data_IF_750970737193
#
_entry.id   IF_750970737193
#
_cell.length_a   1.000
_cell.length_b   1.000
_cell.length_c   1.000
_cell.angle_alpha   90.00
_cell.angle_beta   90.00
_cell.angle_gamma   90.00
#
_symmetry.space_group_name_H-M   'P 1'
#
loop_
_entity.id
_entity.type
_entity.pdbx_description
1 polymer ?
#
# COMPACT_ATOMS: atom_id res chain seq x y z
N UNK A 1 20.83 -28.85 -35.79
CA UNK A 1 19.81 -29.55 -34.82
C UNK A 1 20.54 -29.70 -33.17
N UNK A 2 20.64 -28.66 -32.32
CA UNK A 2 21.13 -28.62 -30.90
C UNK A 2 20.15 -28.82 -30.01
N UNK A 3 20.23 -29.85 -29.42
CA UNK A 3 19.73 -29.99 -27.99
C UNK A 3 18.45 -29.97 -27.23
N UNK A 4 17.65 -30.64 -27.93
CA UNK A 4 16.45 -30.03 -26.56
C UNK A 4 16.56 -30.70 -25.38
N UNK A 5 16.87 -29.93 -24.20
CA UNK A 5 17.01 -30.09 -22.94
C UNK A 5 15.86 -31.15 -22.27
N UNK A 6 16.25 -32.81 -22.50
CA UNK A 6 15.57 -33.49 -22.05
C UNK A 6 15.95 -33.75 -20.43
N UNK A 7 14.90 -32.88 -19.66
CA UNK A 7 14.94 -33.65 -17.93
C UNK A 7 16.01 -32.98 -17.03
N UNK A 8 15.76 -31.56 -17.16
CA UNK A 8 16.44 -30.72 -15.63
C UNK A 8 15.09 -31.04 -15.44
N UNK A 9 14.92 -31.55 -13.69
CA UNK A 9 14.04 -31.19 -12.60
C UNK A 9 14.04 -29.30 -12.55
N UNK A 10 12.82 -29.17 -12.26
CA UNK A 10 12.69 -27.65 -11.96
C UNK A 10 13.16 -27.36 -10.67
N UNK A 11 14.52 -27.20 -10.59
CA UNK A 11 15.11 -26.73 -9.01
C UNK A 11 14.40 -25.89 -8.58
N UNK A 12 14.36 -25.54 -7.50
CA UNK A 12 13.93 -24.33 -6.70
C UNK A 12 15.17 -23.33 -6.87
N UNK A 13 14.62 -21.80 -7.77
CA UNK A 13 15.37 -20.80 -7.79
C UNK A 13 16.09 -20.19 -6.62
N UNK A 14 17.25 -19.99 -6.53
CA UNK A 14 18.08 -19.28 -5.42
C UNK A 14 17.32 -17.92 -5.15
N UNK A 15 17.34 -17.81 -3.61
CA UNK A 15 16.61 -16.67 -2.86
C UNK A 15 17.52 -15.69 -3.75
N UNK A 16 18.66 -15.31 -3.76
CA UNK A 16 19.25 -14.22 -4.42
C UNK A 16 18.67 -13.73 -5.75
N UNK A 17 19.08 -14.80 -6.71
CA UNK A 17 18.37 -14.65 -8.20
C UNK A 17 16.89 -14.37 -8.24
N UNK A 18 16.47 -14.88 -7.39
CA UNK A 18 14.56 -14.61 -6.94
C UNK A 18 14.41 -13.06 -6.65
N UNK A 19 14.72 -12.51 -5.84
CA UNK A 19 15.10 -11.05 -5.34
C UNK A 19 15.40 -10.29 -6.75
N UNK A 20 16.85 -11.32 -7.21
CA UNK A 20 17.53 -9.57 -8.09
C UNK A 20 16.55 -9.75 -9.32
N UNK A 21 15.84 -10.87 -9.46
CA UNK A 21 14.68 -10.78 -10.82
C UNK A 21 13.80 -9.99 -10.61
N UNK A 22 12.77 -10.17 -9.69
CA UNK A 22 12.06 -9.50 -8.96
C UNK A 22 12.14 -8.04 -8.69
N UNK A 23 13.72 -7.40 -8.21
CA UNK A 23 14.03 -6.14 -8.11
C UNK A 23 13.90 -5.56 -9.74
N UNK A 24 14.62 -6.13 -10.42
CA UNK A 24 15.04 -5.27 -12.11
C UNK A 24 13.49 -5.87 -12.72
N UNK A 25 12.56 -6.58 -12.90
CA UNK A 25 11.13 -6.60 -13.33
C UNK A 25 10.68 -5.22 -12.84
N UNK A 26 10.41 -4.89 -11.38
CA UNK A 26 9.57 -4.01 -11.09
C UNK A 26 10.61 -2.57 -11.55
N UNK A 27 11.51 -2.77 -11.17
CA UNK A 27 12.54 -1.48 -11.88
C UNK A 27 11.60 -0.86 -13.25
N UNK A 28 12.21 -1.98 -14.24
CA UNK A 28 11.53 -2.00 -15.71
C UNK A 28 11.51 -3.35 -16.64
N UNK A 29 10.49 -3.89 -16.72
CA UNK A 29 10.08 -5.13 -17.66
C UNK A 29 10.96 -5.20 -18.74
N UNK A 30 11.37 -3.88 -19.69
CA UNK A 30 12.15 -3.67 -20.31
C UNK A 30 13.53 -3.53 -20.54
N UNK A 31 13.82 -3.85 -19.20
CA UNK A 31 15.02 -3.97 -18.95
C UNK A 31 15.49 -5.27 -18.44
N UNK A 32 14.11 -5.84 -17.78
CA UNK A 32 14.57 -7.01 -17.46
C UNK A 32 14.54 -8.46 -18.20
N UNK A 33 13.15 -8.16 -19.89
CA UNK A 33 13.04 -8.80 -21.22
C UNK A 33 14.44 -8.13 -21.76
N UNK A 34 15.02 -7.17 -22.04
CA UNK A 34 16.52 -7.30 -22.37
C UNK A 34 17.83 -8.17 -21.72
N UNK A 35 17.83 -7.59 -20.65
CA UNK A 35 18.74 -8.40 -19.75
C UNK A 35 18.75 -10.33 -19.96
N UNK A 36 17.45 -10.44 -19.92
CA UNK A 36 16.85 -11.82 -20.31
C UNK A 36 17.09 -12.40 -21.68
N UNK A 37 16.75 -11.26 -22.97
CA UNK A 37 17.55 -11.90 -24.05
C UNK A 37 19.05 -11.97 -24.34
N UNK A 38 19.49 -10.84 -23.88
CA UNK A 38 21.04 -10.97 -23.82
C UNK A 38 21.54 -12.22 -23.55
N UNK A 39 21.75 -12.48 -22.39
CA UNK A 39 22.39 -13.04 -20.92
C UNK A 39 21.61 -15.04 -21.05
N UNK A 40 20.69 -14.82 -22.03
CA UNK A 40 20.03 -16.17 -22.47
C UNK A 40 18.81 -16.70 -21.49
N UNK A 41 19.05 -17.65 -20.83
CA UNK A 41 18.37 -18.76 -19.65
C UNK A 41 18.82 -18.08 -18.48
N UNK A 42 19.96 -17.17 -17.98
CA UNK A 42 20.09 -16.33 -16.73
C UNK A 42 18.89 -16.21 -16.05
N UNK A 43 18.06 -15.83 -16.33
CA UNK A 43 16.99 -15.64 -16.01
C UNK A 43 15.62 -16.09 -16.10
N UNK A 44 14.97 -16.20 -14.97
CA UNK A 44 13.63 -16.83 -14.86
C UNK A 44 12.55 -16.30 -15.96
N UNK A 45 11.96 -17.14 -16.86
CA UNK A 45 10.73 -16.72 -17.45
C UNK A 45 10.00 -15.00 -16.48
N UNK A 46 9.45 -14.35 -17.43
CA UNK A 46 8.57 -13.38 -16.60
C UNK A 46 6.87 -14.23 -16.10
N UNK A 47 6.63 -15.21 -16.58
CA UNK A 47 5.38 -16.11 -16.04
C UNK A 47 6.27 -16.52 -14.48
N UNK A 48 7.01 -17.04 -14.89
CA UNK A 48 7.61 -17.84 -13.13
C UNK A 48 7.61 -15.90 -12.30
N UNK A 49 8.30 -14.80 -13.25
CA UNK A 49 8.21 -13.98 -12.07
C UNK A 49 7.14 -12.69 -12.05
N UNK A 50 5.94 -13.55 -12.47
CA UNK A 50 4.42 -13.50 -12.11
C UNK A 50 3.81 -13.68 -11.26
N UNK A 51 4.43 -14.85 -11.11
CA UNK A 51 3.40 -15.84 -10.18
C UNK A 51 4.71 -15.59 -8.51
N UNK A 52 5.48 -15.13 -8.60
CA UNK A 52 6.14 -14.39 -7.84
C UNK A 52 5.47 -13.43 -6.92
N UNK A 53 5.10 -12.42 -8.00
CA UNK A 53 3.80 -11.45 -7.53
C UNK A 53 2.88 -11.44 -6.85
N UNK A 54 2.09 -12.81 -7.41
CA UNK A 54 0.86 -13.26 -6.78
C UNK A 54 0.92 -14.13 -5.49
N UNK A 55 1.87 -13.74 -4.73
CA UNK A 55 2.01 -14.46 -3.16
C UNK A 55 1.44 -13.84 -2.39
N UNK A 56 1.54 -12.22 -2.70
CA UNK A 56 1.14 -11.63 -1.63
C UNK A 56 -0.67 -11.20 -2.21
N UNK A 57 -1.22 -11.24 -0.94
CA UNK A 57 -2.65 -10.87 -0.71
C UNK A 57 -3.00 -9.40 -1.47
N UNK A 58 -3.28 -8.81 -2.64
CA UNK A 58 -3.74 -7.45 -3.14
C UNK A 58 -5.18 -7.03 -3.30
N UNK A 59 -6.21 -7.59 -2.30
CA UNK A 59 -7.36 -7.66 -2.12
C UNK A 59 -7.68 -6.22 -1.52
N UNK A 60 -8.34 -5.30 -1.55
CA UNK A 60 -8.94 -4.53 -0.45
C UNK A 60 -8.75 -4.51 0.69
N UNK A 61 -8.42 -3.74 1.71
CA UNK A 61 -8.41 -3.87 2.61
C UNK A 61 -7.57 -3.58 3.69
N UNK A 62 -7.14 -4.08 4.86
CA UNK A 62 -5.98 -3.68 5.64
C UNK A 62 -4.91 -5.09 5.15
N UNK A 63 -3.52 -4.57 4.60
CA UNK A 63 -2.64 -5.80 3.93
C UNK A 63 -2.07 -6.37 5.56
N UNK A 64 -1.93 -7.63 5.44
CA UNK A 64 -1.51 -8.56 6.51
C UNK A 64 -0.07 -8.36 7.05
N UNK A 65 0.12 -8.73 5.40
CA UNK A 65 1.77 -8.63 4.87
C UNK A 65 2.61 -7.58 6.00
N UNK A 66 1.81 -6.01 5.24
CA UNK A 66 2.31 -5.03 5.70
C UNK A 66 2.73 -4.56 7.44
N UNK A 67 1.79 -4.73 8.19
CA UNK A 67 1.59 -4.86 9.73
C UNK A 67 2.74 -6.34 10.44
N UNK A 68 2.35 -7.20 9.92
CA UNK A 68 3.71 -8.28 9.89
C UNK A 68 4.99 -7.55 9.78
N UNK A 69 5.05 -6.71 8.76
CA UNK A 69 6.69 -6.22 8.58
C UNK A 69 6.51 -5.31 9.79
N UNK A 70 5.87 -4.25 10.06
CA UNK A 70 5.47 -3.22 11.47
C UNK A 70 6.29 -3.82 12.29
N UNK A 71 5.77 -5.39 12.67
CA UNK A 71 5.64 -5.84 13.85
C UNK A 71 7.10 -6.17 14.07
N UNK A 72 7.29 -7.03 13.06
CA UNK A 72 8.91 -7.53 12.37
C UNK A 72 10.43 -6.04 13.15
N UNK A 73 9.92 -4.95 12.07
CA UNK A 73 10.59 -3.70 12.63
C UNK A 73 10.29 -3.80 14.07
N UNK A 74 9.32 -3.57 14.47
CA UNK A 74 8.95 -3.08 15.97
C UNK A 74 9.63 -3.82 17.31
N UNK A 75 9.90 -5.19 16.81
CA UNK A 75 10.42 -5.87 17.76
C UNK A 75 12.33 -5.61 17.64
N UNK A 76 12.88 -5.56 16.00
CA UNK A 76 13.95 -5.19 16.00
C UNK A 76 14.73 -4.39 16.54
N UNK A 77 13.58 -2.77 16.38
CA UNK A 77 14.16 -1.73 17.11
C UNK A 77 13.97 -1.66 18.54
N UNK A 78 13.04 -2.37 19.31
CA UNK A 78 12.61 -2.97 20.96
C UNK A 78 13.97 -3.69 20.99
N UNK A 79 14.58 -4.40 20.53
CA UNK A 79 15.96 -5.34 20.76
C UNK A 79 17.21 -4.45 20.81
N UNK A 80 17.34 -3.17 20.64
CA UNK A 80 18.36 -2.14 19.86
C UNK A 80 18.00 -0.87 21.03
N UNK A 81 16.39 -1.00 22.26
CA UNK A 81 15.85 -0.01 22.88
C UNK A 81 15.83 1.27 21.76
N UNK A 82 14.99 1.00 20.78
CA UNK A 82 14.14 1.90 20.40
C UNK A 82 12.81 1.84 19.62
N UNK A 83 12.66 2.80 20.35
CA UNK A 83 11.09 2.73 19.63
C UNK A 83 10.93 3.49 18.09
N UNK A 84 9.68 2.62 17.15
CA UNK A 84 9.57 3.17 15.97
C UNK A 84 8.30 4.18 16.08
N UNK A 85 8.49 5.66 15.64
CA UNK A 85 7.55 6.52 15.48
C UNK A 85 7.16 6.86 14.05
N UNK A 86 6.12 6.80 14.29
CA UNK A 86 5.55 6.88 12.59
C UNK A 86 4.46 7.95 12.52
N UNK A 87 3.60 8.38 11.30
CA UNK A 87 2.90 9.33 11.06
C UNK A 87 2.03 8.39 10.01
N UNK A 88 0.55 8.22 10.20
CA UNK A 88 -0.53 8.05 9.30
C UNK A 88 -0.72 8.66 8.56
N UNK A 89 -0.78 8.27 6.72
CA UNK A 89 -0.67 9.33 6.03
C UNK A 89 -2.11 9.21 5.43
N UNK A 90 -3.08 9.54 4.68
CA UNK A 90 -4.63 8.89 4.26
C UNK A 90 -4.87 10.03 2.95
N UNK A 91 -4.95 9.83 2.08
CA UNK A 91 -5.13 9.87 1.10
C UNK A 91 -6.15 9.37 0.00
N UNK A 92 -7.06 9.92 -1.06
CA UNK A 92 -8.03 9.77 -1.87
C UNK A 92 -7.57 9.82 -2.90
N UNK A 93 -7.96 8.89 -3.95
CA UNK A 93 -7.42 8.65 -5.38
C UNK A 93 -8.22 8.58 -6.12
N UNK A 94 -8.88 9.10 -7.17
CA UNK A 94 -10.12 9.22 -8.38
C UNK A 94 -9.37 7.48 -9.10
N UNK A 95 -10.06 6.71 -9.20
CA UNK A 95 -10.07 5.73 -10.34
C UNK A 95 -11.29 5.86 -10.93
N UNK A 96 -10.68 4.59 -12.21
CA UNK A 96 -11.60 4.89 -13.46
C UNK A 96 -12.64 3.92 -12.75
N UNK A 97 -14.43 4.02 -13.37
CA UNK A 97 -15.08 3.42 -12.48
C UNK A 97 -15.59 2.47 -13.94
N UNK A 98 -15.61 1.48 -13.50
CA UNK A 98 -15.35 0.17 -14.44
C UNK A 98 -15.56 -1.15 -13.53
N UNK A 99 -15.91 -2.00 -14.06
CA UNK A 99 -15.83 -3.25 -13.60
C UNK A 99 -15.20 -4.66 -15.00
N UNK A 100 -14.35 -5.16 -14.35
CA UNK A 100 -14.06 -6.29 -14.72
C UNK A 100 -14.08 -8.08 -13.91
N UNK A 101 -13.54 -8.56 -15.40
CA UNK A 101 -13.74 -10.31 -14.75
C UNK A 101 -12.50 -10.77 -14.53
N UNK A 102 -12.14 -10.79 -13.21
CA UNK A 102 -10.76 -11.27 -13.23
C UNK A 102 -10.66 -12.55 -12.41
N UNK A 103 -10.02 -13.60 -12.99
CA UNK A 103 -10.19 -14.84 -12.41
C UNK A 103 -11.56 -15.45 -11.93
N UNK A 104 -12.85 -15.43 -12.55
CA UNK A 104 -13.96 -15.40 -12.06
C UNK A 104 -14.66 -14.76 -11.17
N UNK A 105 -13.74 -13.64 -10.52
CA UNK A 105 -14.60 -12.62 -9.77
C UNK A 105 -14.74 -11.62 -10.21
N UNK A 106 -15.86 -10.50 -10.10
CA UNK A 106 -16.08 -9.47 -10.53
C UNK A 106 -15.61 -8.38 -9.73
N UNK A 107 -15.17 -7.97 -10.05
CA UNK A 107 -13.97 -6.51 -9.65
C UNK A 107 -14.58 -4.96 -10.11
N UNK A 108 -14.53 -3.84 -9.39
CA UNK A 108 -14.82 -2.57 -9.88
C UNK A 108 -15.49 -2.30 -8.87
N UNK A 109 -16.42 -2.94 -7.67
CA UNK A 109 -17.43 -2.28 -7.01
C UNK A 109 -16.35 -1.34 -5.25
N UNK A 110 -17.58 -1.03 -5.01
CA UNK A 110 -17.06 -0.62 -3.73
C UNK A 110 -16.58 -1.68 -2.58
N UNK A 111 -15.41 -1.64 -2.37
CA UNK A 111 -14.77 -3.05 -1.24
C UNK A 111 -13.65 -2.63 -0.22
N UNK A 112 -14.74 -3.01 1.27
CA UNK A 112 -13.66 -2.66 2.43
C UNK A 112 -12.76 -3.52 2.80
N UNK A 113 -12.77 -4.44 2.21
CA UNK A 113 -12.15 -5.68 2.65
C UNK A 113 -12.97 -6.84 3.40
N UNK A 114 -14.15 -6.78 3.37
CA UNK A 114 -15.02 -7.57 4.12
C UNK A 114 -15.62 -8.40 3.37
N UNK A 115 -16.08 -10.04 3.87
CA UNK A 115 -16.41 -11.01 2.20
C UNK A 115 -17.86 -10.33 2.50
N UNK A 116 -18.59 -9.03 2.42
CA UNK A 116 -19.67 -8.85 2.04
C UNK A 116 -19.51 -8.03 0.78
N UNK A 117 -20.39 -10.01 0.18
CA UNK A 117 -20.45 -9.44 -1.51
C UNK A 117 -22.48 -9.41 -1.41
N UNK A 118 -22.24 -8.10 -1.39
CA UNK A 118 -23.87 -7.71 -1.70
C UNK A 118 -24.26 -7.39 -3.48
N UNK A 119 -24.75 -7.92 -4.08
CA UNK A 119 -25.31 -7.48 -5.45
C UNK A 119 -25.66 -6.39 -5.53
N UNK A 120 -25.50 -5.25 -4.73
CA UNK A 120 -25.90 -3.52 -5.01
C UNK A 120 -24.75 -2.88 -4.55
N UNK A 121 -23.60 -2.96 -4.27
CA UNK A 121 -22.60 -2.16 -4.02
C UNK A 121 -22.47 -1.11 -5.59
N UNK A 122 -22.20 -0.14 -5.27
CA UNK A 122 -22.13 1.06 -6.36
C UNK A 122 -20.14 0.70 -6.83
N UNK A 123 -20.31 1.29 -7.96
CA UNK A 123 -19.12 1.53 -8.81
C UNK A 123 -18.40 2.10 -8.18
N UNK A 124 -17.09 1.82 -7.57
CA UNK A 124 -16.33 2.89 -6.87
C UNK A 124 -15.82 3.36 -7.79
N UNK A 125 -15.56 4.75 -7.34
CA UNK A 125 -14.77 5.98 -7.78
C UNK A 125 -13.68 6.29 -7.24
N UNK A 126 -13.60 6.22 -6.42
CA UNK A 126 -11.95 6.23 -5.66
C UNK A 126 -11.34 5.11 -4.75
N UNK A 127 -10.27 5.41 -4.43
CA UNK A 127 -9.65 4.38 -3.38
C UNK A 127 -9.32 5.39 -2.27
N UNK A 128 -9.37 5.10 -1.29
CA UNK A 128 -8.55 5.38 0.10
C UNK A 128 -7.82 4.82 0.36
N UNK A 129 -6.66 5.46 0.45
CA UNK A 129 -5.77 4.73 1.13
C UNK A 129 -4.89 4.78 2.16
N UNK A 130 -4.48 4.21 3.43
CA UNK A 130 -3.30 4.15 4.34
C UNK A 130 -2.12 4.14 4.31
N UNK A 131 -1.23 4.81 4.38
CA UNK A 131 0.03 4.58 4.15
C UNK A 131 1.08 5.26 5.53
N UNK A 132 1.93 4.37 6.11
CA UNK A 132 2.76 4.49 7.39
C UNK A 132 4.32 4.82 6.93
N UNK A 133 4.40 6.20 7.03
CA UNK A 133 5.55 6.68 7.07
C UNK A 133 6.28 6.65 8.49
N UNK A 134 7.63 6.16 8.47
CA UNK A 134 8.71 6.46 10.01
C UNK A 134 8.99 8.00 10.08
N UNK A 135 9.10 8.22 11.14
CA UNK A 135 9.10 9.60 11.37
C UNK A 135 10.85 9.83 11.66
N UNK A 136 11.17 8.47 12.63
CA UNK A 136 12.75 8.58 12.75
C UNK A 136 13.75 7.13 11.75
N UNK A 137 12.85 7.21 11.22
CA UNK A 137 13.44 6.42 9.80
C UNK A 137 13.45 6.56 8.18
N UNK A 138 13.44 6.07 7.51
CA UNK A 138 14.01 6.20 6.15
C UNK A 138 12.64 5.08 5.20
N UNK A 139 11.39 5.47 5.56
CA UNK A 139 10.42 4.47 5.03
C UNK A 139 9.20 4.85 5.23
N UNK A 140 8.36 4.32 4.44
CA UNK A 140 6.87 4.37 4.24
C UNK A 140 6.52 2.70 3.60
N UNK A 141 4.85 2.32 4.49
CA UNK A 141 4.86 1.19 3.90
C UNK A 141 3.09 1.28 3.69
N UNK A 142 2.51 1.22 2.41
CA UNK A 142 1.10 1.06 2.45
C UNK A 142 0.56 0.04 3.40
N UNK A 143 -0.15 0.19 4.45
CA UNK A 143 -1.00 -1.06 5.43
C UNK A 143 -2.39 -0.95 4.58
N UNK A 144 -3.00 -0.35 3.92
CA UNK A 144 -4.38 -0.56 3.88
C UNK A 144 -4.98 0.67 2.36
N UNK A 145 -6.14 -0.01 2.01
CA UNK A 145 -6.74 0.44 0.81
C UNK A 145 -7.95 -0.02 0.74
N UNK A 146 -9.14 0.99 0.67
CA UNK A 146 -10.68 0.42 0.17
C UNK A 146 -11.07 1.25 -1.10
N UNK A 147 -11.95 0.29 -1.59
CA UNK A 147 -12.47 1.03 -2.32
C UNK A 147 -13.89 1.41 -2.49
N UNK A 148 -14.12 2.90 -2.66
CA UNK A 148 -15.23 3.92 -2.26
C UNK A 148 -15.92 4.31 -3.13
N UNK A 149 -17.05 4.71 -3.20
CA UNK A 149 -18.29 5.61 -3.59
C UNK A 149 -18.30 6.98 -2.55
N UNK A 150 -17.39 7.53 -2.34
CA UNK A 150 -17.28 8.39 -1.31
C UNK A 150 -18.19 7.86 0.17
N UNK A 151 -17.37 8.54 1.16
CA UNK A 151 -17.33 8.41 2.51
C UNK A 151 -17.95 9.36 3.39
N UNK A 152 -18.34 9.00 4.17
CA UNK A 152 -19.16 10.15 5.22
C UNK A 152 -17.99 10.40 6.13
N UNK A 153 -17.96 11.82 7.09
CA UNK A 153 -16.85 11.81 8.08
C UNK A 153 -17.25 10.27 9.40
N UNK A 154 -18.34 9.99 9.64
CA UNK A 154 -18.18 9.14 10.41
C UNK A 154 -17.58 7.85 9.95
N UNK A 155 -17.45 7.10 8.77
CA UNK A 155 -17.21 6.16 8.36
C UNK A 155 -16.08 6.20 7.50
N UNK A 156 -15.46 7.40 7.54
CA UNK A 156 -13.90 7.31 7.54
C UNK A 156 -12.81 7.30 8.89
N UNK A 157 -13.64 8.35 9.84
CA UNK A 157 -13.27 8.32 10.90
C UNK A 157 -13.21 6.69 11.93
N UNK A 158 -14.46 6.11 11.50
CA UNK A 158 -14.22 4.53 11.78
C UNK A 158 -13.40 3.86 10.93
N UNK A 159 -12.95 3.92 9.85
CA UNK A 159 -11.55 3.27 9.03
C UNK A 159 -10.49 3.69 10.21
N UNK A 160 -10.25 4.73 10.32
CA UNK A 160 -9.14 5.72 10.81
C UNK A 160 -8.87 5.09 12.46
N UNK A 161 -10.22 4.77 13.33
CA UNK A 161 -9.88 3.88 14.34
C UNK A 161 -9.13 2.18 14.34
N UNK A 162 -9.61 2.10 13.03
CA UNK A 162 -9.63 0.43 13.24
C UNK A 162 -7.96 0.35 12.66
N UNK A 163 -7.30 1.59 11.66
CA UNK A 163 -6.06 1.70 11.03
C UNK A 163 -5.25 1.63 12.28
N UNK A 164 -5.69 2.70 13.31
CA UNK A 164 -4.68 2.97 14.35
C UNK A 164 -4.54 1.63 15.41
N UNK A 165 -5.63 1.07 15.90
CA UNK A 165 -5.94 0.16 16.84
C UNK A 165 -4.82 -1.30 15.98
N UNK A 166 -5.11 -1.36 14.58
CA UNK A 166 -4.18 -2.55 14.08
C UNK A 166 -2.96 -1.68 14.05
N UNK A 167 -2.42 -1.06 14.25
CA UNK A 167 -1.03 -0.28 13.90
C UNK A 167 -0.70 -0.01 15.50
N UNK A 168 -0.99 -0.12 16.35
CA UNK A 168 -0.87 -0.31 17.91
C UNK A 168 -0.69 -1.62 18.46
N UNK A 169 -1.43 -2.42 17.48
CA UNK A 169 -0.86 -4.17 17.62
C UNK A 169 0.27 -4.73 17.22
N UNK A 170 1.03 -3.48 16.09
CA UNK A 170 2.46 -3.48 15.70
C UNK A 170 3.38 -3.44 16.74
N UNK A 171 3.07 -3.02 17.62
CA UNK A 171 4.41 -2.32 18.14
C UNK A 171 4.74 -1.09 18.09
N UNK A 172 4.35 -0.23 16.79
CA UNK A 172 4.64 0.97 16.58
C UNK A 172 4.40 2.31 17.29
N UNK A 173 4.98 3.45 17.12
CA UNK A 173 3.72 4.41 18.18
C UNK A 173 3.84 5.89 16.90
N UNK A 174 2.19 5.32 16.63
CA UNK A 174 1.78 6.93 15.98
C UNK A 174 1.62 7.63 16.44
N UNK A 175 2.12 9.28 16.05
CA UNK A 175 2.07 10.49 16.92
C UNK A 175 1.14 11.72 15.90
N UNK A 176 1.21 11.35 14.45
CA UNK A 176 0.68 11.87 13.68
C UNK A 176 -0.22 11.50 12.50
N UNK A 177 -1.37 11.93 12.22
CA UNK A 177 -2.29 12.00 11.07
C UNK A 177 -2.35 13.08 10.30
N UNK A 178 -2.05 12.75 9.08
CA UNK A 178 -1.60 13.77 7.77
C UNK A 178 -3.05 12.88 6.91
N UNK A 179 -3.74 14.15 6.45
CA UNK A 179 -4.45 14.36 5.38
C UNK A 179 -4.42 15.51 4.26
N UNK A 180 -5.31 15.82 3.37
CA UNK A 180 -5.33 16.92 2.38
C UNK A 180 -6.35 17.97 2.97
N UNK A 181 -6.43 19.02 1.86
CA UNK A 181 -7.10 19.90 2.64
C UNK A 181 -8.57 19.77 2.37
N UNK A 182 -9.11 18.87 2.61
CA UNK A 182 -10.57 18.61 1.72
C UNK A 182 -11.41 18.82 3.12
N UNK A 183 -12.68 19.46 3.31
CA UNK A 183 -13.21 19.82 4.23
C UNK A 183 -14.12 18.78 5.17
N UNK A 184 -14.12 17.27 3.96
CA UNK A 184 -14.32 16.58 5.00
C UNK A 184 -13.90 15.61 5.83
N UNK A 185 -12.35 16.24 5.67
CA UNK A 185 -10.81 15.28 6.70
C UNK A 185 -10.98 16.41 7.79
N UNK A 186 -11.58 17.98 7.29
CA UNK A 186 -11.59 18.46 8.74
C UNK A 186 -12.26 18.40 9.65
N UNK A 187 -13.72 17.64 9.37
CA UNK A 187 -14.77 17.29 9.79
C UNK A 187 -14.74 15.56 10.45
N UNK A 188 -13.12 14.98 9.91
CA UNK A 188 -12.66 13.81 10.47
C UNK A 188 -12.17 14.12 12.01
N UNK A 189 -10.85 14.96 11.46
CA UNK A 189 -10.47 16.11 12.54
C UNK A 189 -11.02 15.97 13.93
N UNK A 190 -12.25 16.72 13.95
CA UNK A 190 -13.03 17.33 14.70
C UNK A 190 -13.80 15.84 15.45
N UNK A 191 -13.65 14.77 14.68
CA UNK A 191 -14.83 13.72 15.39
C UNK A 191 -13.81 12.68 15.65
N UNK A 192 -12.29 13.03 15.62
CA UNK A 192 -11.11 12.48 16.32
C UNK A 192 -10.73 13.20 17.37
N UNK A 193 -11.65 14.41 17.69
CA UNK A 193 -11.78 14.72 19.28
C UNK A 193 -10.06 16.33 18.77
N UNK A 194 -9.77 16.45 17.82
CA UNK A 194 -9.22 17.83 17.25
C UNK A 194 -9.90 19.12 16.90
N UNK A 195 -9.75 20.12 17.31
CA UNK A 195 -10.18 21.49 17.18
C UNK A 195 -9.76 21.74 15.33
N UNK A 196 -10.50 21.66 14.76
CA UNK A 196 -9.89 21.87 13.29
C UNK A 196 -10.89 23.05 12.45
N UNK A 197 -10.71 24.09 12.57
CA UNK A 197 -11.66 25.06 11.86
C UNK A 197 -10.84 25.88 10.44
N UNK A 198 -11.27 25.34 9.65
CA UNK A 198 -10.59 26.17 8.20
C UNK A 198 -9.95 27.17 8.62
N UNK A 199 -11.18 28.56 8.60
CA UNK A 199 -10.67 29.71 8.92
C UNK A 199 -9.55 30.43 9.86
N UNK A 200 -9.35 29.29 10.59
CA UNK A 200 -8.35 29.84 11.82
C UNK A 200 -7.07 29.22 10.96
N UNK A 201 -6.46 28.82 10.04
CA UNK A 201 -5.41 28.64 9.05
C UNK A 201 -4.76 29.62 8.77
N UNK A 202 -3.20 30.45 9.28
CA UNK A 202 -2.47 31.28 8.27
C UNK A 202 -2.14 30.66 7.48
N UNK A 203 -3.09 31.01 6.22
CA UNK A 203 -2.20 30.18 4.69
C UNK A 203 -1.19 31.10 3.98
N UNK A 204 -1.16 32.20 4.66
CA UNK A 204 -0.09 33.11 3.85
C UNK A 204 1.56 33.12 4.22
N UNK A 205 2.52 32.92 3.66
CA UNK A 205 4.12 33.37 4.17
C UNK A 205 4.74 34.71 3.65
N UNK A 206 5.01 35.16 4.77
CA UNK A 206 5.55 36.89 4.28
C UNK A 206 7.04 36.55 3.69
N UNK A 207 7.64 36.80 2.71
CA UNK A 207 8.29 36.93 2.47
C UNK A 207 9.02 38.10 2.05
N UNK A 208 9.87 38.97 2.63
CA UNK A 208 10.71 40.27 2.34
C UNK A 208 11.18 39.46 1.03
N UNK A 209 11.23 40.78 0.23
CA UNK A 209 11.50 40.53 -1.21
C UNK A 209 13.37 40.81 -1.01
N UNK A 210 14.12 40.28 -0.56
CA UNK A 210 15.20 40.92 -0.94
C UNK A 210 16.65 39.35 -1.79
N UNK A 211 15.53 39.45 -3.30
CA UNK A 211 16.32 38.46 -3.76
C UNK A 211 17.68 39.57 -4.53
#
# INVERSE_FOLDING_TARGET
MLLRASGLKKGKYAPELRSFALTLHFYSKKAYVYVRKVFKTCLPHTSTVKKWYQVVDGSPGFTKEALEVLKCKAVEASQRNRQIVCCLIIDEMSIRRQTELDNGKLCGYVDYGTDLESPELPIANNALTFMVNAVNGNWKIPIAYFLIDGLNAIERTNLIKIALECLHETGIKVVALTFDGLLCNFKVGNELGARLEASQFKINFSASNNW
#
